data_IF_986163862112
#
_entry.id   IF_986163862112
#
_cell.length_a   1.000
_cell.length_b   1.000
_cell.length_c   1.000
_cell.angle_alpha   90.00
_cell.angle_beta   90.00
_cell.angle_gamma   90.00
#
_symmetry.space_group_name_H-M   'P 1'
#
loop_
_entity.id
_entity.type
_entity.pdbx_description
1 polymer ?
#
# COMPACT_ATOMS: atom_id res chain seq x y z
N UNK A 1 -4.75 -1.61 -26.19
CA UNK A 1 -5.52 -2.45 -27.03
C UNK A 1 -5.68 -2.73 -25.25
N UNK A 2 -6.89 -3.09 -24.75
CA UNK A 2 -6.72 -3.50 -23.70
C UNK A 2 -7.31 -5.15 -23.86
N UNK A 3 -6.40 -6.00 -23.36
CA UNK A 3 -6.82 -8.07 -23.28
C UNK A 3 -7.91 -7.71 -22.47
N UNK A 4 -8.83 -7.42 -22.84
CA UNK A 4 -10.16 -8.27 -22.07
C UNK A 4 -10.13 -9.76 -22.14
N UNK A 5 -9.39 -10.51 -21.20
CA UNK A 5 -9.32 -11.78 -20.73
C UNK A 5 -11.11 -12.20 -20.54
N UNK A 6 -11.79 -12.22 -21.17
CA UNK A 6 -13.14 -13.28 -21.04
C UNK A 6 -12.72 -14.72 -20.69
N UNK A 7 -12.92 -15.46 -19.54
CA UNK A 7 -13.27 -16.37 -19.57
C UNK A 7 -12.42 -18.09 -19.84
N UNK A 8 -11.58 -18.45 -19.73
CA UNK A 8 -10.86 -19.28 -19.80
C UNK A 8 -9.70 -19.53 -19.07
N UNK A 9 -9.97 -19.46 -17.09
CA UNK A 9 -9.18 -19.59 -16.22
C UNK A 9 -7.92 -20.40 -15.55
N UNK A 10 -7.47 -21.05 -16.13
CA UNK A 10 -6.32 -22.38 -15.88
C UNK A 10 -5.05 -22.07 -16.85
N UNK A 11 -5.59 -22.31 -18.35
CA UNK A 11 -4.38 -22.64 -19.31
C UNK A 11 -3.51 -21.42 -19.43
N UNK A 12 -4.22 -19.96 -19.30
CA UNK A 12 -3.46 -18.79 -20.08
C UNK A 12 -1.99 -18.02 -18.62
N UNK A 13 -1.79 -18.22 -17.71
CA UNK A 13 -1.06 -18.12 -16.28
C UNK A 13 0.15 -18.71 -17.10
N UNK A 14 0.60 -19.30 -17.28
CA UNK A 14 1.58 -19.99 -17.51
C UNK A 14 2.42 -20.11 -18.56
N UNK A 15 1.45 -19.63 -19.66
CA UNK A 15 1.65 -19.91 -21.46
C UNK A 15 2.50 -18.24 -21.52
N UNK A 16 1.64 -16.79 -21.04
CA UNK A 16 1.81 -15.79 -20.59
C UNK A 16 3.15 -15.58 -20.16
N UNK A 17 3.61 -16.44 -18.99
CA UNK A 17 4.87 -16.41 -18.61
C UNK A 17 5.68 -16.39 -19.06
N UNK A 18 6.26 -17.68 -19.49
CA UNK A 18 7.01 -18.14 -20.22
C UNK A 18 7.14 -17.38 -21.97
N UNK A 19 6.26 -16.73 -22.02
CA UNK A 19 6.69 -15.49 -23.71
C UNK A 19 6.79 -14.22 -23.49
N UNK A 20 6.52 -13.79 -22.14
CA UNK A 20 7.05 -12.41 -22.43
C UNK A 20 7.99 -12.15 -20.95
N UNK A 21 9.53 -11.88 -21.06
CA UNK A 21 10.48 -11.54 -20.26
C UNK A 21 10.01 -10.44 -19.90
N UNK A 22 9.56 -9.38 -20.39
CA UNK A 22 9.26 -7.78 -19.59
C UNK A 22 8.00 -8.29 -18.40
N UNK A 23 7.38 -9.02 -19.25
CA UNK A 23 5.97 -9.54 -17.88
C UNK A 23 7.03 -9.86 -16.82
N UNK A 24 7.46 -11.36 -16.69
CA UNK A 24 8.40 -11.87 -16.12
C UNK A 24 9.22 -10.67 -14.59
N UNK A 25 9.71 -9.54 -15.61
CA UNK A 25 10.59 -9.01 -15.04
C UNK A 25 9.73 -8.11 -13.96
N UNK A 26 9.11 -7.32 -14.18
CA UNK A 26 8.08 -6.25 -13.83
C UNK A 26 7.34 -7.12 -12.47
N UNK A 27 6.90 -8.57 -12.45
CA UNK A 27 6.57 -9.75 -11.41
C UNK A 27 7.61 -9.49 -10.41
N UNK A 28 8.74 -9.92 -11.13
CA UNK A 28 9.63 -10.14 -9.78
C UNK A 28 10.14 -8.91 -9.48
N UNK A 29 10.05 -7.51 -9.96
CA UNK A 29 10.31 -6.41 -9.23
C UNK A 29 9.26 -6.29 -8.24
N UNK A 30 8.15 -6.39 -8.75
CA UNK A 30 6.87 -6.12 -7.97
C UNK A 30 6.77 -7.27 -6.62
N UNK A 31 7.30 -8.35 -6.56
CA UNK A 31 7.68 -9.37 -5.32
C UNK A 31 8.53 -8.52 -4.64
N UNK A 32 9.77 -8.70 -5.25
CA UNK A 32 10.71 -7.96 -4.30
C UNK A 32 10.62 -6.58 -3.84
N UNK A 33 9.94 -5.17 -4.43
CA UNK A 33 9.17 -4.28 -3.61
C UNK A 33 8.55 -4.78 -2.33
N UNK A 34 7.70 -5.82 -2.81
CA UNK A 34 6.28 -5.71 -1.66
C UNK A 34 7.31 -6.82 -0.46
N UNK A 35 8.27 -7.41 -1.03
CA UNK A 35 9.04 -8.45 0.27
C UNK A 35 10.28 -7.48 0.63
N UNK A 36 10.63 -6.25 0.20
CA UNK A 36 11.68 -5.52 0.74
C UNK A 36 10.45 -4.66 1.77
N UNK A 37 9.35 -4.30 1.62
CA UNK A 37 8.20 -3.48 2.58
C UNK A 37 8.19 -4.23 3.54
N UNK A 38 8.16 -5.70 3.56
CA UNK A 38 7.64 -6.69 4.72
C UNK A 38 9.11 -6.32 5.53
N UNK A 39 9.92 -6.68 4.78
CA UNK A 39 11.62 -6.97 5.59
C UNK A 39 11.80 -5.88 6.55
N UNK A 40 11.73 -4.67 5.97
CA UNK A 40 11.94 -3.33 6.62
C UNK A 40 10.63 -3.36 7.92
N UNK A 41 9.61 -3.54 7.78
CA UNK A 41 8.40 -3.24 8.43
C UNK A 41 8.79 -4.23 9.55
N UNK A 42 8.80 -5.36 9.76
CA UNK A 42 9.56 -6.70 10.52
C UNK A 42 10.21 -6.48 11.56
N UNK A 43 11.35 -5.81 11.08
CA UNK A 43 12.63 -5.28 11.14
C UNK A 43 12.44 -4.18 11.97
N UNK A 44 12.03 -3.41 11.86
CA UNK A 44 11.90 -2.24 12.45
C UNK A 44 10.85 -2.30 13.52
N UNK A 45 10.13 -2.99 13.54
CA UNK A 45 8.70 -3.61 14.77
C UNK A 45 9.86 -4.20 15.71
N UNK A 46 10.85 -5.18 15.27
CA UNK A 46 11.68 -5.86 16.26
C UNK A 46 12.80 -5.41 16.63
N UNK A 47 13.00 -3.44 16.32
CA UNK A 47 14.47 -3.34 16.97
C UNK A 47 14.20 -1.31 17.20
N UNK A 48 12.75 -1.65 17.80
CA UNK A 48 12.22 -0.09 18.42
C UNK A 48 12.39 0.77 17.72
N UNK A 49 11.67 0.70 16.34
CA UNK A 49 11.54 1.72 15.23
C UNK A 49 9.96 1.98 14.66
N UNK A 50 9.49 1.97 15.45
CA UNK A 50 8.23 1.29 15.56
C UNK A 50 7.50 2.62 14.76
N UNK A 51 8.33 4.19 15.67
CA UNK A 51 7.37 5.25 15.28
C UNK A 51 7.80 5.95 14.02
N UNK A 52 9.42 5.03 13.45
CA UNK A 52 10.01 5.78 11.79
C UNK A 52 9.06 4.75 11.07
N UNK A 53 8.37 4.23 11.61
CA UNK A 53 7.58 2.68 10.80
C UNK A 53 6.42 3.81 10.22
N UNK A 54 5.99 4.24 11.51
CA UNK A 54 4.44 4.99 11.53
C UNK A 54 4.81 6.36 10.94
N UNK A 55 5.86 6.89 10.59
CA UNK A 55 5.98 7.98 10.06
C UNK A 55 6.01 7.48 8.27
N UNK A 56 6.61 6.17 7.71
CA UNK A 56 6.21 6.19 6.99
C UNK A 56 5.20 6.14 6.53
N UNK A 57 4.10 5.48 6.89
CA UNK A 57 2.19 6.02 6.45
C UNK A 57 1.67 7.56 6.31
N UNK A 58 2.73 8.55 7.01
CA UNK A 58 1.74 9.84 6.48
C UNK A 58 2.94 9.97 5.05
N UNK A 59 4.11 9.44 4.67
CA UNK A 59 5.19 9.74 3.80
C UNK A 59 4.49 8.79 2.47
N UNK A 60 4.15 7.72 2.57
CA UNK A 60 3.38 6.67 0.95
C UNK A 60 2.67 7.29 0.88
N UNK A 61 1.63 8.11 1.03
CA UNK A 61 0.29 8.57 0.06
C UNK A 61 0.88 9.66 -1.01
N UNK A 62 1.96 10.41 -0.43
CA UNK A 62 2.77 11.21 -1.13
C UNK A 62 3.85 11.05 -2.24
N UNK A 63 4.27 9.74 -2.07
CA UNK A 63 4.84 8.72 -2.65
C UNK A 63 4.14 8.15 -4.01
N UNK A 64 3.15 7.72 -3.45
CA UNK A 64 1.65 7.22 -4.45
C UNK A 64 1.57 8.01 -5.14
N UNK A 65 1.17 9.72 -5.11
CA UNK A 65 0.70 10.44 -5.85
C UNK A 65 1.87 10.91 -6.60
N UNK A 66 2.98 11.79 -5.86
CA UNK A 66 4.42 12.00 -6.98
C UNK A 66 4.38 10.68 -8.28
N UNK A 67 4.51 9.45 -7.84
CA UNK A 67 4.32 8.52 -9.02
C UNK A 67 3.59 8.61 -9.76
N UNK A 68 2.12 9.04 -9.52
CA UNK A 68 0.94 8.92 -9.90
C UNK A 68 0.90 10.20 -11.12
N UNK A 69 1.44 11.46 -10.19
CA UNK A 69 1.60 12.96 -11.23
C UNK A 69 2.53 12.86 -12.31
N UNK A 70 3.74 12.44 -11.88
CA UNK A 70 5.13 12.78 -12.51
C UNK A 70 5.16 11.46 -13.60
N UNK A 71 5.04 10.21 -14.03
CA UNK A 71 5.04 8.90 -14.53
C UNK A 71 3.80 8.42 -14.95
N UNK A 72 2.80 8.64 -14.64
CA UNK A 72 1.52 7.99 -15.21
C UNK A 72 0.70 9.52 -15.59
N UNK A 73 1.47 10.76 -15.53
CA UNK A 73 1.03 12.00 -16.12
C UNK A 73 -0.62 12.24 -15.46
N UNK A 74 -0.89 11.97 -14.63
CA UNK A 74 -2.42 11.70 -13.49
C UNK A 74 -2.72 13.52 -13.34
N UNK A 75 -3.78 13.77 -14.28
CA UNK A 75 -4.37 15.10 -13.80
C UNK A 75 -4.89 15.36 -12.55
N UNK A 76 -4.50 16.53 -11.54
CA UNK A 76 -5.27 16.80 -10.21
C UNK A 76 -5.62 18.06 -10.23
N UNK A 77 -6.61 18.12 -9.26
CA UNK A 77 -8.17 19.04 -8.98
C UNK A 77 -6.51 20.34 -8.47
N UNK A 78 -7.40 21.34 -8.39
CA UNK A 78 -6.19 22.39 -7.86
C UNK A 78 -6.54 22.25 -5.76
N UNK A 79 -7.70 21.71 -5.65
CA UNK A 79 -7.92 21.20 -4.61
C UNK A 79 -7.27 20.03 -3.86
N UNK A 80 -7.10 19.30 -4.52
CA UNK A 80 -6.15 17.87 -4.42
C UNK A 80 -4.52 17.98 -4.44
N UNK A 81 -4.18 19.39 -5.15
CA UNK A 81 -2.95 19.86 -5.10
C UNK A 81 -2.92 20.42 -3.37
N UNK A 82 -3.58 21.51 -3.09
CA UNK A 82 -4.18 22.15 -1.60
C UNK A 82 -3.73 20.75 -0.65
N UNK A 83 -4.60 20.46 -0.56
CA UNK A 83 -4.25 18.84 0.22
C UNK A 83 -3.39 17.79 -0.12
N UNK A 84 -2.43 18.15 -0.87
CA UNK A 84 -1.29 17.43 -0.99
C UNK A 84 0.32 18.32 -0.22
N UNK A 85 -0.32 19.64 -0.46
CA UNK A 85 0.79 20.64 0.06
C UNK A 85 0.95 20.46 1.57
N UNK A 86 -0.73 20.69 2.29
CA UNK A 86 -0.91 20.58 3.17
C UNK A 86 -0.40 19.56 4.30
N UNK A 87 -0.45 18.21 3.40
CA UNK A 87 -0.21 16.62 4.33
C UNK A 87 1.40 16.59 3.82
N UNK A 88 1.74 17.43 3.18
CA UNK A 88 3.32 17.57 2.76
C UNK A 88 3.63 17.77 3.96
N UNK A 89 3.43 19.34 4.33
CA UNK A 89 3.81 20.12 5.81
C UNK A 89 3.97 19.38 7.03
N UNK A 90 2.94 18.62 7.29
CA UNK A 90 2.33 17.53 7.85
C UNK A 90 3.89 16.82 8.46
N UNK A 91 3.95 15.99 7.31
CA UNK A 91 4.81 15.13 6.83
C UNK A 91 6.27 15.71 7.50
N UNK A 92 6.94 17.00 6.50
CA UNK A 92 7.48 17.54 7.32
C UNK A 92 7.95 18.07 8.97
N UNK A 93 6.81 18.54 9.33
CA UNK A 93 6.80 18.88 10.55
C UNK A 93 6.97 17.26 11.34
N UNK A 94 6.55 16.27 11.16
CA UNK A 94 6.95 15.07 11.89
C UNK A 94 8.02 14.57 11.82
N UNK A 95 8.67 14.68 10.57
CA UNK A 95 9.89 14.29 10.07
C UNK A 95 11.25 14.91 11.28
N UNK A 96 11.09 16.54 10.90
CA UNK A 96 11.91 17.02 11.80
C UNK A 96 11.62 17.46 13.80
N UNK A 97 10.25 16.86 13.88
CA UNK A 97 10.40 16.43 15.37
C UNK A 97 10.91 14.85 15.69
N UNK A 98 11.10 14.30 14.89
CA UNK A 98 11.90 12.66 14.83
C UNK A 98 13.53 13.19 14.97
N UNK A 99 13.65 14.39 14.46
CA UNK A 99 15.15 14.61 14.70
C UNK A 99 16.55 13.59 13.87
N UNK A 100 15.80 13.27 13.01
CA UNK A 100 16.96 12.30 12.25
C UNK A 100 16.27 12.01 10.85
N UNK A 101 17.40 11.35 10.01
CA UNK A 101 16.53 11.22 8.97
C UNK A 101 16.06 9.62 9.09
N UNK A 102 14.35 9.83 8.50
CA UNK A 102 13.54 8.36 9.03
C UNK A 102 14.11 7.52 7.97
N UNK A 103 15.01 6.93 7.43
CA UNK A 103 15.75 5.76 6.57
C UNK A 103 13.97 4.81 6.49
N UNK A 104 13.97 4.21 7.47
CA UNK A 104 12.94 3.45 7.70
C UNK A 104 11.50 3.50 7.23
N UNK A 105 11.10 5.17 7.56
CA UNK A 105 10.06 5.45 6.79
C UNK A 105 10.09 5.58 5.32
N UNK A 106 11.21 6.31 4.33
CA UNK A 106 11.26 6.28 3.08
C UNK A 106 11.23 4.88 2.48
N UNK A 107 12.35 4.12 3.14
CA UNK A 107 12.24 2.76 2.43
C UNK A 107 11.10 2.01 2.39
N UNK A 108 9.87 2.04 3.51
CA UNK A 108 8.55 1.75 3.46
C UNK A 108 7.30 2.75 2.58
N UNK A 109 7.97 3.28 2.35
CA UNK A 109 7.15 4.83 1.02
C UNK A 109 7.27 4.34 -0.07
N UNK A 110 8.79 3.91 -0.45
CA UNK A 110 9.56 3.93 -2.09
C UNK A 110 8.89 2.43 -2.46
N UNK A 111 9.36 1.39 -1.54
CA UNK A 111 8.80 0.01 -1.46
C UNK A 111 7.27 0.03 -2.26
N UNK A 112 6.42 0.21 -0.94
CA UNK A 112 5.18 0.05 -1.51
C UNK A 112 4.79 0.98 -2.33
N UNK A 113 4.94 2.41 -2.87
CA UNK A 113 4.63 3.17 -3.81
C UNK A 113 5.18 2.67 -5.02
N UNK A 114 6.30 1.96 -4.81
CA UNK A 114 7.32 1.53 -5.82
C UNK A 114 6.17 0.14 -6.88
N UNK A 115 5.64 -0.73 -5.78
CA UNK A 115 4.47 -1.89 -5.49
C UNK A 115 3.39 -1.53 -6.45
N UNK A 116 3.19 -0.57 -5.64
CA UNK A 116 1.14 -0.43 -6.46
C UNK A 116 1.32 0.31 -7.83
N UNK A 117 3.20 1.07 -7.99
CA UNK A 117 3.07 1.76 -9.29
C UNK A 117 3.10 0.42 -10.43
N UNK A 118 4.14 -0.78 -10.15
CA UNK A 118 4.01 -1.55 -11.04
C UNK A 118 2.96 -2.21 -10.90
N UNK A 119 2.16 -2.52 -10.22
CA UNK A 119 1.15 -3.23 -10.24
C UNK A 119 -0.42 -2.44 -10.89
N UNK A 120 -0.09 -1.01 -10.98
CA UNK A 120 -1.03 -0.24 -11.71
C UNK A 120 -0.18 -0.22 -13.68
N UNK A 121 0.93 -0.63 -13.99
CA UNK A 121 1.33 -0.60 -14.90
C UNK A 121 1.38 -2.46 -15.90
N UNK A 122 1.05 -3.03 -14.67
CA UNK A 122 0.82 -3.96 -15.17
C UNK A 122 -0.93 -4.89 -15.53
N UNK A 123 -1.35 -3.94 -15.20
CA UNK A 123 -2.99 -4.10 -15.12
C UNK A 123 -3.57 -5.41 -14.87
N UNK A 124 -2.87 -6.17 -14.26
CA UNK A 124 -3.22 -8.16 -14.04
C UNK A 124 -4.39 -8.04 -13.08
N UNK A 125 -5.41 -8.96 -12.92
CA UNK A 125 -6.43 -9.31 -11.96
C UNK A 125 -5.71 -8.97 -10.99
N UNK A 126 -6.35 -8.89 -9.32
CA UNK A 126 -5.62 -9.07 -7.84
C UNK A 126 -5.19 -10.73 -7.79
N UNK A 127 -6.38 -10.99 -7.85
CA UNK A 127 -6.13 -13.05 -7.50
C UNK A 127 -4.85 -13.15 -8.26
N UNK A 128 -4.58 -13.17 -9.83
CA UNK A 128 -3.71 -13.40 -10.63
C UNK A 128 -2.46 -13.34 -10.70
N UNK A 129 -2.70 -11.40 -10.16
CA UNK A 129 -1.63 -11.00 -9.93
C UNK A 129 -0.66 -11.36 -8.42
N UNK A 130 -1.11 -11.23 -7.27
CA UNK A 130 -0.91 -12.13 -6.07
C UNK A 130 -0.26 -13.45 -5.49
N UNK A 131 -1.49 -14.12 -6.80
CA UNK A 131 -1.12 -15.79 -6.91
C UNK A 131 0.30 -15.72 -7.73
N UNK A 132 0.73 -14.72 -8.46
CA UNK A 132 2.12 -15.26 -9.31
C UNK A 132 2.55 -14.32 -8.60
N UNK A 133 2.85 -13.72 -7.47
CA UNK A 133 3.87 -13.05 -6.63
C UNK A 133 4.34 -14.12 -5.54
N UNK A 134 2.93 -14.72 -5.30
CA UNK A 134 3.01 -15.45 -3.77
C UNK A 134 4.01 -16.53 -4.06
N UNK A 135 3.54 -17.51 -5.70
CA UNK A 135 4.46 -18.58 -6.20
C UNK A 135 6.34 -18.06 -6.78
N UNK A 136 6.28 -16.74 -6.70
CA UNK A 136 7.70 -16.47 -7.17
C UNK A 136 8.17 -16.29 -5.63
N UNK A 137 7.81 -15.81 -4.74
CA UNK A 137 8.39 -15.27 -3.26
C UNK A 137 8.53 -16.92 -2.93
N UNK A 138 7.45 -17.91 -3.22
CA UNK A 138 7.45 -19.08 -2.05
C UNK A 138 9.15 -19.53 -2.27
N UNK A 139 10.31 -19.94 -2.87
CA UNK A 139 11.36 -20.58 -3.19
C UNK A 139 12.14 -20.18 -2.06
N UNK A 140 12.02 -18.93 -1.60
CA UNK A 140 12.98 -17.90 -1.06
C UNK A 140 12.02 -18.21 0.64
N UNK A 141 10.77 -17.75 0.97
CA UNK A 141 10.36 -17.81 2.02
C UNK A 141 10.02 -19.15 2.40
N UNK A 142 9.32 -20.53 1.54
CA UNK A 142 9.40 -21.67 1.76
C UNK A 142 10.79 -22.10 2.08
N UNK A 143 11.94 -21.78 1.63
CA UNK A 143 12.88 -22.39 1.80
C UNK A 143 13.64 -21.61 2.89
N UNK A 144 13.07 -20.70 3.43
CA UNK A 144 13.63 -20.01 4.90
C UNK A 144 13.26 -21.19 5.71
N UNK A 145 11.66 -21.26 5.63
CA UNK A 145 11.16 -21.79 6.77
C UNK A 145 11.67 -22.99 6.53
N UNK A 146 11.79 -23.89 5.80
CA UNK A 146 12.69 -24.99 6.07
C UNK A 146 14.10 -24.79 6.69
N UNK A 147 14.53 -24.27 6.26
CA UNK A 147 16.37 -23.99 7.22
C UNK A 147 16.16 -23.55 8.56
N UNK A 148 14.87 -22.82 8.86
CA UNK A 148 14.56 -22.72 10.58
C UNK A 148 13.61 -24.20 11.22
N UNK A 149 13.22 -24.89 10.44
CA UNK A 149 12.60 -26.13 11.20
C UNK A 149 13.68 -26.83 11.07
N UNK A 150 14.72 -27.42 10.27
CA UNK A 150 15.73 -27.98 10.83
C UNK A 150 17.15 -27.99 11.58
N UNK A 151 17.14 -26.62 11.83
CA UNK A 151 17.73 -25.65 12.85
C UNK A 151 16.64 -25.86 14.05
N UNK A 152 15.56 -26.41 14.27
CA UNK A 152 14.68 -25.89 15.83
C UNK A 152 14.72 -24.99 15.65
N UNK A 153 14.59 -24.03 15.09
CA UNK A 153 14.41 -22.16 15.35
C UNK A 153 13.02 -22.49 15.02
N UNK A 154 12.39 -23.76 14.14
CA UNK A 154 11.06 -23.54 13.59
C UNK A 154 9.79 -23.23 14.37
N UNK A 155 8.73 -22.22 14.30
CA UNK A 155 7.40 -22.61 15.45
C UNK A 155 6.68 -23.09 14.32
N UNK A 156 6.66 -23.74 13.43
CA UNK A 156 5.83 -23.89 12.79
C UNK A 156 5.22 -25.38 13.02
N UNK A 157 3.93 -25.81 13.52
CA UNK A 157 4.17 -26.91 13.98
C UNK A 157 4.66 -27.40 15.54
N UNK A 158 4.87 -26.29 16.61
CA UNK A 158 5.39 -26.40 17.97
C UNK A 158 4.39 -26.47 18.90
N UNK A 159 2.99 -25.58 18.11
CA UNK A 159 1.56 -26.04 18.80
C UNK A 159 0.77 -26.10 17.39
N UNK A 160 -0.51 -26.78 17.53
CA UNK A 160 -1.68 -25.71 17.38
C UNK A 160 -2.03 -24.66 16.85
N UNK A 161 -2.36 -24.37 18.33
CA UNK A 161 -2.46 -22.78 18.35
C UNK A 161 -1.86 -21.86 17.44
N UNK A 162 -0.38 -21.70 17.53
CA UNK A 162 1.11 -21.08 16.86
C UNK A 162 0.44 -21.45 15.47
N UNK A 163 0.64 -22.61 15.15
CA UNK A 163 0.41 -22.68 13.56
C UNK A 163 -0.93 -22.20 13.10
N UNK A 164 -2.14 -22.43 13.63
CA UNK A 164 -3.52 -21.82 13.19
C UNK A 164 -2.97 -20.28 12.77
N UNK A 165 -2.65 -19.43 14.12
CA UNK A 165 -2.17 -18.31 13.95
C UNK A 165 -1.19 -17.43 12.95
N UNK A 166 -0.12 -18.70 12.63
CA UNK A 166 0.75 -18.11 11.62
C UNK A 166 0.04 -18.56 9.90
N UNK A 167 -1.03 -19.42 10.11
CA UNK A 167 -1.54 -19.40 8.91
C UNK A 167 -2.79 -18.34 8.96
N UNK A 168 -3.35 -18.15 9.79
CA UNK A 168 -4.75 -17.14 10.16
C UNK A 168 -3.48 -15.70 9.56
N UNK A 169 -3.02 -15.13 9.85
CA UNK A 169 -1.69 -14.16 9.79
C UNK A 169 -2.04 -13.67 8.26
N UNK A 170 -2.02 -15.32 7.75
CA UNK A 170 -1.33 -15.30 5.72
C UNK A 170 -2.64 -15.13 5.33
N UNK A 171 -4.01 -15.60 5.80
CA UNK A 171 -5.67 -14.95 5.35
C UNK A 171 -5.64 -13.48 5.61
N UNK A 172 -5.57 -13.18 6.64
CA UNK A 172 -5.73 -11.51 7.28
C UNK A 172 -5.02 -10.69 6.52
N UNK A 173 -3.70 -11.15 5.87
CA UNK A 173 -3.26 -10.39 5.42
C UNK A 173 -3.28 -10.31 3.88
N UNK A 174 -3.58 -11.43 3.23
CA UNK A 174 -4.17 -11.57 2.01
C UNK A 174 -5.00 -10.82 1.59
N UNK A 175 -6.16 -10.83 2.20
CA UNK A 175 -7.57 -9.77 2.03
C UNK A 175 -7.06 -8.55 1.58
N UNK A 176 -6.88 -7.56 2.83
CA UNK A 176 -6.58 -6.41 2.48
C UNK A 176 -5.31 -6.14 1.06
N UNK A 177 -4.12 -6.89 0.96
CA UNK A 177 -3.85 -6.94 -0.30
C UNK A 177 -4.58 -7.18 -1.31
N UNK A 178 -5.40 -8.13 -1.28
CA UNK A 178 -6.24 -8.30 -2.78
C UNK A 178 -6.96 -7.12 -3.02
N UNK A 179 -7.68 -6.63 -2.21
CA UNK A 179 -8.78 -5.28 -2.65
C UNK A 179 -7.30 -4.04 -2.83
N UNK A 180 -6.33 -3.99 -2.26
CA UNK A 180 -5.72 -3.25 -2.62
C UNK A 180 -4.99 -2.97 -4.02
N UNK A 181 -4.70 -4.26 -4.58
CA UNK A 181 -4.25 -4.77 -5.68
C UNK A 181 -5.99 -4.49 -6.89
N UNK A 182 -6.51 -4.57 -6.59
CA UNK A 182 -8.16 -4.32 -7.17
C UNK A 182 -8.41 -2.81 -7.30
N UNK A 183 -8.22 -2.50 -6.11
CA UNK A 183 -8.32 -0.69 -6.49
C UNK A 183 -7.14 -0.07 -7.51
N UNK A 184 -5.91 -0.26 -7.15
CA UNK A 184 -4.66 -0.22 -8.11
C UNK A 184 -5.29 0.01 -9.16
N UNK A 185 -5.79 -0.66 -9.93
CA UNK A 185 -6.11 -1.41 -11.36
C UNK A 185 -7.55 -0.32 -12.31
N UNK A 186 -8.43 -0.55 -10.76
CA UNK A 186 -9.58 0.37 -11.32
C UNK A 186 -9.34 2.02 -10.98
N UNK A 187 -9.07 2.63 -9.86
CA UNK A 187 -9.19 4.06 -9.87
C UNK A 187 -7.57 4.83 -10.04
N UNK A 188 -7.67 5.81 -10.59
CA UNK A 188 -5.97 6.61 -10.53
C UNK A 188 -5.58 6.63 -9.08
N UNK A 189 -3.90 6.30 -9.90
CA UNK A 189 -2.88 6.44 -8.66
C UNK A 189 -3.24 7.34 -7.76
N UNK A 190 -3.07 8.65 -7.82
CA UNK A 190 -3.08 9.77 -7.41
C UNK A 190 -4.40 9.91 -6.05
N UNK A 191 -5.31 9.30 -6.03
CA UNK A 191 -6.89 9.18 -6.21
C UNK A 191 -6.31 7.87 -4.71
N UNK A 192 -6.08 6.93 -5.18
CA UNK A 192 -5.34 5.57 -4.23
C UNK A 192 -4.21 6.41 -3.10
N UNK A 193 -3.87 7.37 -3.39
CA UNK A 193 -2.92 7.94 -2.87
C UNK A 193 -3.58 8.46 -1.51
N UNK A 194 -4.55 9.28 -1.87
CA UNK A 194 -5.11 10.25 -1.06
C UNK A 194 -5.61 8.94 0.05
N UNK A 195 -6.91 8.27 -0.78
CA UNK A 195 -7.23 6.96 0.31
C UNK A 195 -6.31 6.11 1.38
N UNK A 196 -5.15 6.18 1.15
CA UNK A 196 -4.19 6.25 2.07
C UNK A 196 -3.98 6.77 3.49
N UNK A 197 -4.67 8.02 3.15
CA UNK A 197 -4.55 9.23 4.62
C UNK A 197 -5.54 8.21 5.64
N UNK A 198 -6.82 7.15 5.44
CA UNK A 198 -7.76 6.79 6.30
C UNK A 198 -6.60 5.83 7.26
N UNK A 199 -6.05 5.25 6.61
CA UNK A 199 -5.35 4.48 8.02
C UNK A 199 -4.57 5.09 9.16
N UNK A 200 -3.84 6.31 8.76
CA UNK A 200 -3.27 7.08 9.73
C UNK A 200 -4.26 7.61 10.70
N UNK A 201 -5.53 8.16 10.22
CA UNK A 201 -6.49 8.42 10.92
C UNK A 201 -7.10 7.63 11.82
N UNK A 202 -7.59 6.07 10.96
CA UNK A 202 -8.08 5.06 12.44
C UNK A 202 -6.98 4.89 13.27
N UNK A 203 -5.73 4.42 12.74
CA UNK A 203 -4.71 4.35 13.68
C UNK A 203 -4.84 5.45 14.63
N UNK A 204 -4.92 6.74 14.87
CA UNK A 204 -4.96 7.65 16.05
C UNK A 204 -6.20 7.31 16.68
N UNK A 205 -7.18 7.42 15.71
CA UNK A 205 -8.49 6.93 16.74
C UNK A 205 -8.45 5.65 17.83
N UNK A 206 -7.64 4.94 17.39
CA UNK A 206 -7.49 3.50 17.97
C UNK A 206 -6.54 3.99 19.18
N UNK A 207 -5.12 4.57 19.17
CA UNK A 207 -4.62 5.18 19.86
C UNK A 207 -5.04 5.88 21.02
N UNK A 208 -5.62 7.01 20.41
CA UNK A 208 -6.03 7.95 21.59
C UNK A 208 -7.30 7.55 22.50
N UNK A 209 -8.50 6.78 21.81
CA UNK A 209 -9.46 6.32 22.53
C UNK A 209 -9.85 4.85 22.80
N UNK A 210 -8.75 4.03 22.31
CA UNK A 210 -9.13 2.99 22.74
C UNK A 210 -7.65 2.48 23.75
N UNK A 211 -6.81 3.04 23.20
CA UNK A 211 -5.37 2.55 24.13
C UNK A 211 -5.18 3.69 24.89
N UNK A 212 -5.81 5.12 25.07
CA UNK A 212 -5.60 6.20 25.70
C UNK A 212 -4.15 6.74 25.61
N UNK A 213 -3.57 6.83 25.02
CA UNK A 213 -1.85 6.92 24.34
C UNK A 213 -2.23 8.22 24.61
N UNK A 214 -0.89 8.81 24.96
CA UNK A 214 -0.70 10.40 25.44
C UNK A 214 -0.41 10.76 24.27
N UNK A 215 -0.80 12.10 24.08
CA UNK A 215 -0.39 12.46 22.41
C UNK A 215 0.40 13.74 22.55
N UNK A 216 1.90 14.05 21.88
CA UNK A 216 2.28 15.07 21.77
C UNK A 216 1.59 16.19 20.98
N UNK A 217 1.72 17.52 21.47
CA UNK A 217 0.97 18.55 20.38
C UNK A 217 1.23 18.94 19.01
N UNK A 218 2.73 18.32 18.55
CA UNK A 218 3.41 18.07 16.96
C UNK A 218 1.96 16.77 16.41
N UNK A 219 2.03 15.43 17.28
CA UNK A 219 1.00 15.18 16.56
C UNK A 219 -0.53 15.00 16.54
N UNK A 220 -1.09 15.78 17.73
CA UNK A 220 -2.11 16.69 16.62
C UNK A 220 -1.96 17.43 15.86
N UNK A 221 -1.13 18.42 15.71
CA UNK A 221 -0.91 19.24 15.00
C UNK A 221 -1.44 18.28 13.08
N UNK A 222 -0.36 17.51 13.44
CA UNK A 222 0.09 16.15 12.16
C UNK A 222 -1.39 15.96 11.51
N UNK A 223 -2.37 15.15 12.62
CA UNK A 223 -3.80 14.67 12.47
C UNK A 223 -4.80 15.91 11.69
N UNK A 224 -4.85 16.94 12.31
CA UNK A 224 -5.79 18.00 12.30
C UNK A 224 -5.57 18.63 10.60
N UNK A 225 -4.10 18.81 10.29
CA UNK A 225 -4.02 18.51 8.92
C UNK A 225 -4.31 17.89 7.94
N UNK A 226 -3.73 16.67 8.72
CA UNK A 226 -4.66 15.24 7.47
C UNK A 226 -5.89 15.22 7.68
N UNK A 227 -6.66 15.87 8.11
CA UNK A 227 -8.52 15.67 8.45
C UNK A 227 -8.79 16.68 7.42
N UNK A 228 -7.92 17.67 7.67
CA UNK A 228 -8.60 18.81 6.27
C UNK A 228 -8.01 18.57 5.00
N UNK A 229 -6.99 17.58 4.59
CA UNK A 229 -6.66 17.30 3.39
C UNK A 229 -7.82 16.34 3.21
N UNK A 230 -8.32 15.51 3.91
CA UNK A 230 -9.02 14.75 3.80
C UNK A 230 -10.76 15.17 3.74
N UNK A 231 -11.07 16.20 4.30
CA UNK A 231 -12.57 16.78 3.92
C UNK A 231 -12.59 17.36 2.54
N UNK A 232 -11.20 18.45 1.95
CA UNK A 232 -10.86 18.88 1.00
C UNK A 232 -11.38 17.53 -0.04
N UNK A 233 -10.65 16.56 0.15
CA UNK A 233 -10.28 15.35 -0.80
C UNK A 233 -12.02 14.90 -1.10
N UNK A 234 -12.54 14.80 0.42
CA UNK A 234 -14.24 14.25 0.21
C UNK A 234 -14.98 15.24 -0.75
N UNK A 235 -14.62 16.81 -0.45
CA UNK A 235 -15.74 17.68 -1.19
C UNK A 235 -15.02 17.68 -2.84
N UNK A 236 -13.88 17.44 -2.97
CA UNK A 236 -13.85 17.69 -4.60
C UNK A 236 -14.90 15.70 -5.33
N UNK A 237 -14.58 14.84 -4.72
CA UNK A 237 -14.94 14.03 -5.18
C UNK A 237 -16.73 13.74 -5.62
N UNK A 238 -17.41 14.21 -4.29
CA UNK A 238 -18.61 14.65 -4.12
C UNK A 238 -18.96 15.74 -5.56
N UNK A 239 -18.35 16.61 -5.38
CA UNK A 239 -18.50 17.84 -6.50
C UNK A 239 -18.34 17.25 -8.00
N UNK A 240 -17.39 16.10 -8.25
CA UNK A 240 -16.80 15.55 -9.57
C UNK A 240 -18.03 14.89 -10.13
N UNK A 241 -18.24 13.90 -9.01
CA UNK A 241 -19.57 12.83 -9.22
C UNK A 241 -20.78 13.30 -9.35
N UNK A 242 -20.92 14.57 -8.94
CA UNK A 242 -22.51 15.65 -9.23
C UNK A 242 -22.51 15.76 -10.71
N UNK A 243 -21.62 16.67 -11.23
CA UNK A 243 -21.21 16.73 -12.24
C UNK A 243 -21.59 15.49 -13.40
N UNK A 244 -21.07 14.55 -13.29
CA UNK A 244 -21.05 13.97 -14.16
C UNK A 244 -22.45 12.95 -14.37
N UNK A 245 -23.27 12.88 -13.41
CA UNK A 245 -24.57 12.82 -13.79
C UNK A 245 -25.75 13.69 -13.90
N UNK A 246 -25.00 15.31 -13.95
CA UNK A 246 -26.09 15.55 -14.33
C UNK A 246 -25.69 15.85 -16.15
N UNK A 247 -24.50 15.64 -16.47
CA UNK A 247 -24.23 15.54 -17.95
C UNK A 247 -25.04 14.15 -18.68
N UNK A 248 -25.11 13.13 -18.38
CA UNK A 248 -25.84 12.26 -18.59
C UNK A 248 -27.62 12.70 -18.55
N UNK A 249 -28.06 12.93 -17.48
CA UNK A 249 -29.14 13.69 -17.83
C UNK A 249 -29.58 14.40 -18.59
N UNK A 250 -28.48 15.19 -19.09
CA UNK A 250 -28.91 16.32 -20.28
C UNK A 250 -28.65 15.91 -21.85
N UNK A 251 -28.43 14.31 -22.00
CA UNK A 251 -28.42 13.97 -22.50
C UNK A 251 -29.54 12.77 -23.44
N UNK A 252 -29.96 12.51 -22.49
CA UNK A 252 -31.69 11.78 -22.54
C UNK A 252 -32.76 12.36 -22.68
#
# INVERSE_FOLDING_TARGET
RLLTVTGSSDVCSSDLLLKNKNLVIRLLLSTTMISINWLVYIWAVNHDHVVEAALGYYINPLAIIALGTIFLHEKMSKLQWFAIIVAGIGAVVLTIDYGRIPWVAGALALSWSTYGFIKKKLGLESMVGLTIETLLSLPFYGGYILYLQTHNEGHLGASTSLTLLLIGGGVVTAIPLLLFNGAVTRIPYTLLGLFQYITPTLTFVIGVWVKHEAMPSARWFGFFVIWIALFALAYDLARSGSSTDNSVAKRN
#
